data_IF_732052250369
#
_entry.id   IF_732052250369
#
_cell.length_a   1.000
_cell.length_b   1.000
_cell.length_c   1.000
_cell.angle_alpha   90.00
_cell.angle_beta   90.00
_cell.angle_gamma   90.00
#
_symmetry.space_group_name_H-M   'P 1'
#
loop_
_entity.id
_entity.type
_entity.pdbx_description
1 polymer ?
#
# COMPACT_ATOMS: atom_id res chain seq x y z
N UNK A 1 -15.99 12.80 -4.99
CA UNK A 1 -17.17 11.84 -4.71
C UNK A 1 -16.07 11.06 -3.12
N UNK A 2 -16.61 9.72 -3.19
CA UNK A 2 -16.44 10.22 -1.76
C UNK A 2 -15.00 9.47 -1.41
N UNK A 3 -14.31 10.32 -0.46
CA UNK A 3 -13.01 9.53 -0.39
C UNK A 3 -12.71 8.12 0.63
N UNK A 4 -11.62 7.28 0.28
CA UNK A 4 -11.13 6.73 1.41
C UNK A 4 -9.61 7.03 2.07
N UNK A 5 -9.74 6.29 3.23
CA UNK A 5 -8.23 6.81 3.77
C UNK A 5 -7.53 5.13 3.59
N UNK A 6 -6.30 5.28 2.89
CA UNK A 6 -5.58 4.38 3.14
C UNK A 6 -4.23 4.18 3.40
N UNK A 7 -4.00 3.40 4.35
CA UNK A 7 -2.11 2.98 4.84
C UNK A 7 -1.62 2.40 4.01
N UNK A 8 -0.46 3.11 3.41
CA UNK A 8 0.44 2.03 2.76
C UNK A 8 1.91 1.63 3.29
N UNK A 9 2.09 0.75 3.47
CA UNK A 9 3.39 0.65 3.57
C UNK A 9 4.51 0.53 2.22
N UNK A 10 5.50 1.64 2.50
CA UNK A 10 6.59 1.83 1.22
C UNK A 10 7.37 1.10 1.36
N UNK A 11 8.14 0.19 0.43
CA UNK A 11 9.39 -1.12 0.94
C UNK A 11 10.21 -0.98 -0.41
N UNK A 12 11.38 -0.16 -0.45
CA UNK A 12 12.41 0.09 -1.05
C UNK A 12 13.19 -1.29 -0.88
N UNK A 13 13.45 -1.86 -1.97
CA UNK A 13 14.26 -2.97 -2.54
C UNK A 13 15.19 -3.18 -1.62
N UNK A 14 16.12 -1.77 -1.90
CA UNK A 14 17.45 -1.46 -1.53
C UNK A 14 17.38 -1.15 0.29
N UNK A 15 16.11 -1.18 0.95
CA UNK A 15 16.18 -1.34 2.49
C UNK A 15 15.98 -2.60 2.86
N UNK A 16 16.96 -2.81 3.64
CA UNK A 16 17.03 -4.02 4.64
C UNK A 16 15.76 -4.54 5.22
N UNK A 17 15.23 -5.16 5.01
CA UNK A 17 14.23 -5.83 5.76
C UNK A 17 13.94 -5.62 6.98
N UNK A 18 14.45 -5.75 7.78
CA UNK A 18 15.08 -5.65 9.40
C UNK A 18 14.99 -4.65 10.06
N UNK A 19 14.66 -3.67 8.85
CA UNK A 19 14.70 -1.75 9.21
C UNK A 19 13.14 -1.29 8.63
N UNK A 20 12.32 -1.70 7.94
CA UNK A 20 11.01 -1.57 8.15
C UNK A 20 10.48 -1.75 9.34
N UNK A 21 9.60 -0.57 9.44
CA UNK A 21 8.83 0.05 10.65
C UNK A 21 7.63 0.65 9.94
N UNK A 22 7.19 0.44 10.97
CA UNK A 22 6.07 1.12 10.92
C UNK A 22 5.81 2.81 10.71
N UNK A 23 7.15 3.43 10.91
CA UNK A 23 7.56 4.95 10.39
C UNK A 23 7.58 4.67 8.64
N UNK A 24 7.24 4.16 8.18
CA UNK A 24 7.50 3.82 6.47
C UNK A 24 5.97 3.40 6.14
N UNK A 25 5.03 3.66 6.96
CA UNK A 25 3.54 3.97 7.03
C UNK A 25 3.28 5.09 6.33
N UNK A 26 2.64 5.47 5.06
CA UNK A 26 2.04 6.75 4.82
C UNK A 26 0.14 6.58 5.06
N UNK A 27 -0.28 7.64 5.52
CA UNK A 27 -1.77 7.78 4.81
C UNK A 27 -2.17 8.74 3.78
N UNK A 28 -3.10 8.02 2.67
CA UNK A 28 -3.04 8.86 1.53
C UNK A 28 -4.99 8.79 1.71
N UNK A 29 -5.27 10.11 1.34
CA UNK A 29 -6.70 10.23 1.33
C UNK A 29 -7.25 10.25 -0.46
N UNK A 30 -7.37 9.14 -1.32
CA UNK A 30 -7.80 9.15 -2.28
C UNK A 30 -9.20 9.18 -2.76
N UNK A 31 -9.57 9.75 -3.86
CA UNK A 31 -11.07 9.52 -4.51
C UNK A 31 -11.19 7.92 -4.49
N UNK A 32 -12.22 7.17 -4.23
CA UNK A 32 -12.82 6.13 -4.72
C UNK A 32 -12.83 5.87 -6.10
N UNK A 33 -13.10 6.58 -7.17
CA UNK A 33 -12.93 6.43 -8.73
C UNK A 33 -11.68 6.66 -9.22
N UNK A 34 -10.56 7.15 -8.34
CA UNK A 34 -9.15 7.08 -8.66
C UNK A 34 -8.81 6.10 -9.03
N UNK A 35 -8.17 6.01 -10.03
CA UNK A 35 -7.06 4.58 -10.30
C UNK A 35 -6.04 4.42 -9.39
N UNK A 36 -5.70 3.23 -9.79
CA UNK A 36 -3.87 2.75 -8.78
C UNK A 36 -2.85 3.57 -9.19
N UNK A 37 -3.08 4.02 -10.76
CA UNK A 37 -1.80 4.87 -11.20
C UNK A 37 -1.74 6.40 -10.40
N UNK A 38 -3.29 7.04 -10.13
CA UNK A 38 -3.59 8.19 -9.10
C UNK A 38 -2.58 7.73 -7.72
N UNK A 39 -2.93 6.88 -7.36
CA UNK A 39 -2.47 6.64 -6.17
C UNK A 39 -1.05 6.27 -6.13
N UNK A 40 -0.23 5.30 -7.04
CA UNK A 40 1.34 5.63 -7.32
C UNK A 40 1.62 6.93 -7.76
N UNK A 41 0.86 8.32 -8.15
CA UNK A 41 1.35 9.23 -8.28
C UNK A 41 1.74 9.95 -6.96
N UNK A 42 0.65 10.15 -6.07
CA UNK A 42 0.43 10.35 -4.70
C UNK A 42 1.08 10.00 -3.57
N UNK A 43 1.28 8.52 -3.60
CA UNK A 43 2.55 7.85 -2.80
C UNK A 43 3.67 8.86 -3.64
N UNK A 44 4.09 8.80 -4.55
CA UNK A 44 5.88 9.67 -5.10
C UNK A 44 5.36 10.92 -4.76
N UNK A 45 4.61 11.38 -4.82
CA UNK A 45 4.32 12.73 -4.28
C UNK A 45 4.66 12.74 -2.62
N UNK A 46 4.44 12.07 -1.99
CA UNK A 46 4.35 12.19 -0.27
C UNK A 46 6.11 11.67 -0.02
N UNK A 47 7.04 11.41 -0.65
CA UNK A 47 7.92 10.92 -0.66
C UNK A 47 8.81 11.94 -1.61
N UNK A 48 8.64 13.08 -2.08
CA UNK A 48 9.23 13.65 -2.77
C UNK A 48 10.54 14.45 -1.33
N UNK A 49 11.77 14.77 -2.04
CA UNK A 49 12.49 14.51 -2.95
C UNK A 49 12.76 13.40 -3.31
N UNK A 50 12.72 12.45 -2.25
CA UNK A 50 13.30 10.86 -2.43
C UNK A 50 13.32 9.91 -3.25
N UNK A 51 12.08 10.09 -3.52
CA UNK A 51 11.63 9.24 -5.32
C UNK A 51 11.46 10.26 -6.29
N UNK A 52 11.58 11.28 -6.90
CA UNK A 52 11.09 12.09 -7.76
C UNK A 52 12.15 11.42 -9.30
N UNK A 53 13.48 11.20 -8.90
CA UNK A 53 14.05 10.36 -10.39
C UNK A 53 13.40 8.98 -10.44
N UNK A 54 12.85 7.91 -9.24
CA UNK A 54 12.43 7.01 -9.62
C UNK A 54 11.32 7.00 -10.43
N UNK A 55 10.98 6.40 -11.66
CA UNK A 55 10.28 6.22 -12.80
C UNK A 55 8.63 5.39 -12.18
N UNK A 56 7.34 5.88 -12.26
CA UNK A 56 6.64 5.69 -11.42
C UNK A 56 5.89 4.02 -11.58
N UNK A 57 6.76 3.32 -12.40
CA UNK A 57 6.68 2.28 -13.47
C UNK A 57 7.16 1.50 -12.31
N UNK A 58 8.13 1.50 -11.82
CA UNK A 58 8.72 0.96 -10.60
C UNK A 58 8.21 0.85 -9.25
N UNK A 59 6.95 1.54 -9.30
CA UNK A 59 5.87 1.55 -7.76
C UNK A 59 4.75 0.42 -8.09
N UNK A 60 5.33 -0.50 -7.51
CA UNK A 60 4.66 -2.20 -7.55
C UNK A 60 3.26 -2.06 -6.53
N UNK A 61 2.47 -1.76 -6.97
CA UNK A 61 0.88 -1.65 -5.85
C UNK A 61 0.56 -2.72 -5.84
N UNK A 62 0.54 -3.85 -4.40
CA UNK A 62 -0.35 -4.31 -3.47
C UNK A 62 -1.33 -4.43 -2.82
N UNK A 63 -2.34 -4.77 -2.85
CA UNK A 63 -3.31 -4.23 -1.65
C UNK A 63 -3.77 -6.01 -1.49
N UNK A 64 -3.84 -5.35 0.38
CA UNK A 64 -4.03 -6.85 1.05
C UNK A 64 -4.97 -7.34 1.12
N UNK A 65 -5.46 -8.98 0.26
CA UNK A 65 -6.31 -9.28 0.78
C UNK A 65 -7.16 -9.11 2.29
N UNK A 66 -7.74 -8.87 2.05
CA UNK A 66 -8.99 -8.39 3.88
C UNK A 66 -9.88 -9.01 3.41
N UNK A 67 -9.56 -10.49 3.55
CA UNK A 67 -10.33 -11.92 3.83
C UNK A 67 -11.90 -11.77 4.81
N UNK A 68 -12.82 -11.56 3.90
CA UNK A 68 -14.16 -11.47 4.58
C UNK A 68 -14.73 -12.78 5.39
N UNK A 69 -13.74 -13.74 5.29
CA UNK A 69 -14.59 -15.01 5.66
C UNK A 69 -13.65 -15.72 7.22
N UNK A 70 -12.34 -14.62 7.47
CA UNK A 70 -12.02 -14.55 8.94
C UNK A 70 -12.38 -12.86 9.53
N UNK A 71 -13.42 -13.41 10.10
CA UNK A 71 -14.42 -11.86 10.97
C UNK A 71 -13.21 -12.10 12.05
N UNK A 72 -11.79 -12.31 12.27
CA UNK A 72 -11.04 -12.44 13.81
C UNK A 72 -9.68 -11.80 13.05
N UNK A 73 -9.03 -12.13 11.96
CA UNK A 73 -7.52 -11.78 12.01
C UNK A 73 -7.77 -10.38 11.30
N UNK A 74 -7.58 -9.19 12.21
CA UNK A 74 -6.92 -8.15 11.82
C UNK A 74 -5.74 -8.22 11.69
N UNK A 75 -5.64 -7.90 10.01
CA UNK A 75 -4.10 -8.18 9.66
C UNK A 75 -3.53 -6.63 10.29
N UNK A 76 -3.47 -6.65 11.35
CA UNK A 76 -2.76 -5.62 12.21
C UNK A 76 -1.66 -5.48 11.47
N UNK A 77 -1.02 -4.15 11.60
CA UNK A 77 0.33 -3.49 10.76
C UNK A 77 1.36 -4.19 11.50
N UNK A 78 1.43 -5.13 12.91
CA UNK A 78 2.63 -5.95 13.05
C UNK A 78 2.45 -7.07 12.25
N UNK A 79 1.30 -7.81 11.75
CA UNK A 79 1.50 -8.89 10.63
C UNK A 79 1.76 -8.84 9.52
N UNK A 80 1.66 -7.48 9.11
CA UNK A 80 1.98 -7.79 7.89
C UNK A 80 3.38 -6.74 7.45
N UNK A 81 3.85 -6.17 8.32
CA UNK A 81 5.42 -5.94 8.64
C UNK A 81 6.24 -7.47 9.18
N UNK A 82 5.95 -8.40 10.00
CA UNK A 82 6.31 -9.40 10.02
C UNK A 82 6.23 -10.21 8.53
N UNK A 83 5.64 -10.15 8.19
CA UNK A 83 5.32 -11.00 7.13
C UNK A 83 6.05 -10.04 5.92
N UNK A 84 5.88 -9.23 5.45
CA UNK A 84 7.05 -8.41 5.04
C UNK A 84 8.59 -8.68 4.87
N UNK A 85 9.06 -8.34 6.45
CA UNK A 85 10.05 -9.02 7.15
C UNK A 85 10.56 -10.53 6.86
N UNK A 86 9.25 -11.64 6.62
CA UNK A 86 9.96 -12.85 6.15
C UNK A 86 9.93 -13.05 4.73
N UNK A 87 9.87 -11.50 4.18
CA UNK A 87 9.89 -11.93 2.68
C UNK A 87 8.37 -12.42 1.72
N UNK A 88 7.66 -12.80 2.59
CA UNK A 88 6.52 -13.66 2.27
C UNK A 88 5.80 -12.49 1.06
N UNK A 89 5.43 -12.72 0.55
CA UNK A 89 4.56 -12.18 -0.67
C UNK A 89 3.19 -11.94 0.09
N UNK A 90 2.87 -10.85 0.86
CA UNK A 90 1.54 -10.55 0.86
C UNK A 90 0.67 -9.53 -0.27
N UNK A 91 -0.88 -9.91 -0.26
CA UNK A 91 -1.75 -9.14 -1.05
C UNK A 91 -1.62 -9.22 -2.65
N UNK A 92 -2.45 -9.09 -3.31
CA UNK A 92 -2.24 -9.14 -4.53
C UNK A 92 -1.73 -8.20 -5.37
N UNK A 93 -1.77 -7.88 -6.61
CA UNK A 93 -0.78 -6.83 -7.45
C UNK A 93 -2.14 -5.85 -8.06
N UNK A 94 -1.75 -4.81 -8.11
CA UNK A 94 -3.36 -4.39 -8.64
C UNK A 94 -2.63 -3.53 -9.62
N UNK A 95 -3.34 -3.52 -11.26
CA UNK A 95 -3.18 -2.92 -12.37
C UNK A 95 -2.92 -1.37 -12.19
N UNK A 96 -2.39 -0.15 -12.87
CA UNK A 96 -2.66 1.02 -12.60
C UNK A 96 -3.89 1.04 -13.06
N UNK A 97 -4.53 0.80 -14.05
CA UNK A 97 -6.31 1.32 -14.78
C UNK A 97 -7.21 0.19 -13.55
N UNK A 98 -6.93 -0.30 -12.68
CA UNK A 98 -7.81 -0.40 -11.67
C UNK A 98 -8.15 0.45 -10.72
N UNK A 99 -9.87 0.39 -10.90
CA UNK A 99 -10.25 1.58 -10.06
C UNK A 99 -10.04 1.49 -8.17
N UNK A 100 -9.82 2.51 -7.26
CA UNK A 100 -9.17 2.20 -5.87
C UNK A 100 -10.95 1.20 -5.39
N UNK A 101 -12.19 1.96 -6.10
CA UNK A 101 -13.49 0.99 -5.30
C UNK A 101 -13.29 -0.48 -5.60
N UNK A 102 -12.46 -0.74 -6.33
CA UNK A 102 -12.48 -2.06 -6.87
C UNK A 102 -12.21 -3.13 -6.13
N UNK A 103 -11.23 -2.59 -5.34
CA UNK A 103 -10.43 -3.31 -4.22
C UNK A 103 -10.49 -2.60 -2.97
N UNK A 104 -11.16 -1.65 -2.56
CA UNK A 104 -12.05 -0.52 -1.17
C UNK A 104 -12.97 -0.38 -1.32
N UNK A 105 -14.26 -1.39 -1.44
CA UNK A 105 -15.75 -1.07 -2.12
C UNK A 105 -16.37 0.39 -0.57
N UNK A 106 -15.57 0.01 0.38
CA UNK A 106 -15.97 1.18 1.56
C UNK A 106 -14.69 1.46 2.32
N UNK A 107 -14.76 2.43 3.56
CA UNK A 107 -13.37 2.50 3.78
C UNK A 107 -13.29 1.49 5.28
N UNK A 108 -11.92 1.50 4.85
CA UNK A 108 -11.09 -0.27 5.17
C UNK A 108 -10.70 0.45 6.82
N UNK A 109 -10.65 -0.21 7.87
CA UNK A 109 -10.10 -0.21 9.41
C UNK A 109 -8.56 0.70 9.53
N UNK A 110 -9.25 1.92 9.79
CA UNK A 110 -8.08 2.88 10.42
C UNK A 110 -6.87 2.75 10.51
N UNK A 111 -6.57 0.94 11.56
CA UNK A 111 -5.95 0.47 11.99
C UNK A 111 -5.16 -0.28 11.07
N UNK A 112 -5.36 -0.61 10.25
CA UNK A 112 -4.78 -1.52 8.86
C UNK A 112 -3.74 -1.33 8.24
N UNK A 113 -3.07 -1.87 7.80
CA UNK A 113 -2.19 -1.75 6.58
C UNK A 113 -3.09 -2.01 5.34
N UNK A 114 -3.27 -1.48 4.09
CA UNK A 114 -4.18 -1.69 3.05
C UNK A 114 -3.36 -1.82 2.17
N UNK A 115 -2.11 -1.38 1.70
CA UNK A 115 -1.83 -1.50 0.51
C UNK A 115 -0.15 -1.54 0.82
N UNK A 116 0.51 -2.42 0.04
CA UNK A 116 2.08 -2.68 -0.15
C UNK A 116 2.35 -1.81 -1.33
N UNK A 117 3.63 -1.15 -1.31
CA UNK A 117 4.23 -0.26 -2.60
C UNK A 117 5.52 -1.00 -2.69
N UNK A 118 5.79 -1.85 -3.36
CA UNK A 118 7.31 -2.34 -3.55
C UNK A 118 7.87 -1.32 -4.58
N UNK A 119 8.83 -0.91 -4.34
CA UNK A 119 10.16 -0.26 -5.11
C UNK A 119 11.52 -1.53 -5.85
N UNK A 120 10.70 -1.03 -6.93
CA UNK A 120 12.55 -2.07 -7.63
C UNK A 120 13.49 -0.96 -7.78
N UNK A 121 14.88 -0.74 -6.92
CA UNK A 121 15.35 0.44 -7.19
C UNK A 121 16.75 -0.23 -6.70
#
# INVERSE_FOLDING_TARGET
MPKIRLNCLVVPSNCPVEKITRHHVITINIDNEESIHSLRKQIKEQHSPQFDDIPITEFVVRAIDLNTDKKEASIDAESVMNDVQNETKIGSERFPISNIHEHFPGQPSEKDIHIIVYLDI
#
